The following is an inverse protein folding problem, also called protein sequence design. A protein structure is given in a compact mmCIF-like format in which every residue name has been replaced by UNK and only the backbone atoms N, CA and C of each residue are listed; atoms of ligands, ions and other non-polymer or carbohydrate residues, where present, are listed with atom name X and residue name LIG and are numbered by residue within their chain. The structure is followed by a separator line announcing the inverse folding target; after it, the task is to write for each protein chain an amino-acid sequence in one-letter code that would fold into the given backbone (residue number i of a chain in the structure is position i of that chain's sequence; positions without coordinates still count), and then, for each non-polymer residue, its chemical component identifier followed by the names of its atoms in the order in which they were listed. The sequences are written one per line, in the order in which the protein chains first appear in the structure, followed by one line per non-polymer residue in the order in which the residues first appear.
data_IF_183243786602
#
_entry.id   IF_183243786602
#
_cell.length_a   1.000
_cell.length_b   1.000
_cell.length_c   1.000
_cell.angle_alpha   90.00
_cell.angle_beta   90.00
_cell.angle_gamma   90.00
#
_symmetry.space_group_name_H-M   'P 1'
#
loop_
_entity.id
_entity.type
_entity.pdbx_description
1 polymer ?
#
# COMPACT_ATOMS: atom_id res chain seq x y z
N UNK A 1 21.90 -39.62 -4.66
CA UNK A 1 21.50 -39.32 -6.08
C UNK A 1 21.57 -38.15 -5.48
N UNK A 2 22.62 -37.80 -5.58
CA UNK A 2 23.39 -36.18 -5.59
C UNK A 2 22.16 -35.41 -6.95
N UNK A 3 21.45 -34.24 -6.47
CA UNK A 3 20.98 -33.22 -7.26
C UNK A 3 21.90 -32.08 -8.06
N UNK A 4 21.79 -32.42 -9.03
CA UNK A 4 23.15 -32.01 -9.67
C UNK A 4 22.98 -30.17 -9.58
N UNK A 5 23.73 -29.92 -8.65
CA UNK A 5 23.28 -28.23 -8.92
C UNK A 5 22.84 -27.19 -10.06
N UNK A 6 24.04 -27.60 -11.58
CA UNK A 6 23.58 -27.75 -13.05
C UNK A 6 21.94 -27.78 -13.01
N UNK A 7 21.00 -28.54 -12.65
CA UNK A 7 19.55 -29.08 -12.57
C UNK A 7 18.62 -27.54 -12.34
N UNK A 8 19.31 -27.38 -11.29
CA UNK A 8 18.88 -26.29 -10.07
C UNK A 8 18.82 -25.31 -10.70
N UNK A 9 20.03 -24.43 -11.17
CA UNK A 9 20.35 -23.50 -12.19
C UNK A 9 19.83 -23.48 -13.63
N UNK A 10 19.67 -24.63 -14.07
CA UNK A 10 19.00 -24.46 -15.81
C UNK A 10 17.65 -24.53 -15.77
N UNK A 11 17.16 -25.01 -14.35
CA UNK A 11 15.58 -24.76 -14.55
C UNK A 11 15.02 -23.44 -13.66
N UNK A 12 15.71 -22.92 -13.27
CA UNK A 12 15.55 -21.43 -12.76
C UNK A 12 16.05 -20.51 -13.68
N UNK A 13 16.67 -20.47 -14.33
CA UNK A 13 17.06 -19.79 -15.66
C UNK A 13 15.88 -20.01 -16.94
N UNK A 14 15.38 -21.30 -16.90
CA UNK A 14 14.74 -21.69 -17.90
C UNK A 14 13.04 -20.78 -17.90
N UNK A 15 12.18 -21.11 -16.29
CA UNK A 15 11.31 -20.13 -15.55
C UNK A 15 12.13 -18.55 -16.10
N UNK A 16 13.04 -17.85 -15.26
CA UNK A 16 13.26 -17.04 -15.43
C UNK A 16 12.89 -16.26 -16.89
N UNK A 17 13.38 -16.67 -17.40
CA UNK A 17 13.53 -16.63 -19.17
C UNK A 17 12.39 -16.92 -19.93
N UNK A 18 11.36 -17.81 -19.41
CA UNK A 18 9.84 -17.93 -19.66
C UNK A 18 9.04 -17.09 -19.39
N UNK A 19 9.76 -16.42 -18.24
CA UNK A 19 8.96 -15.23 -17.87
C UNK A 19 9.17 -14.13 -18.38
N UNK A 20 10.35 -13.81 -18.93
CA UNK A 20 11.19 -12.17 -19.62
C UNK A 20 10.43 -12.67 -21.26
N UNK A 21 10.44 -14.39 -21.84
CA UNK A 21 10.28 -14.14 -23.07
C UNK A 21 8.71 -14.01 -23.73
N UNK A 22 8.10 -13.59 -22.89
CA UNK A 22 6.38 -13.08 -23.24
C UNK A 22 6.56 -12.52 -24.50
N UNK A 23 6.48 -12.76 -25.79
CA UNK A 23 6.50 -12.09 -27.45
C UNK A 23 5.51 -11.07 -27.06
N UNK A 24 6.12 -9.86 -27.52
CA UNK A 24 5.28 -8.82 -27.02
C UNK A 24 4.25 -8.66 -28.91
N UNK A 25 3.05 -8.01 -28.19
CA UNK A 25 2.08 -7.85 -29.11
C UNK A 25 1.85 -6.23 -29.50
N UNK A 26 1.72 -6.04 -30.92
CA UNK A 26 1.31 -4.84 -31.33
C UNK A 26 -0.02 -3.91 -30.39
N UNK A 27 -0.72 -4.73 -30.41
CA UNK A 27 -1.92 -4.36 -29.31
C UNK A 27 -1.47 -3.83 -27.83
N UNK A 28 -0.91 -4.88 -26.93
CA UNK A 28 -0.11 -4.58 -25.95
C UNK A 28 0.92 -3.49 -26.34
N UNK A 29 1.82 -3.51 -26.43
CA UNK A 29 2.53 -2.03 -26.69
C UNK A 29 2.14 -1.06 -26.87
N UNK A 30 1.11 -0.62 -27.98
CA UNK A 30 -0.06 0.23 -28.15
C UNK A 30 -1.24 0.78 -27.08
N UNK A 31 -1.29 -0.13 -26.26
CA UNK A 31 -2.44 0.32 -25.52
C UNK A 31 -2.59 1.12 -23.86
N UNK A 32 -1.32 1.45 -24.19
CA UNK A 32 -0.73 2.21 -22.89
C UNK A 32 0.11 3.13 -22.85
N UNK A 33 0.66 4.36 -22.26
CA UNK A 33 1.70 4.75 -22.38
C UNK A 33 2.99 4.31 -21.31
N UNK A 34 4.39 4.62 -21.82
CA UNK A 34 5.54 3.97 -20.94
C UNK A 34 5.77 5.33 -20.26
N UNK A 35 6.51 5.09 -19.19
CA UNK A 35 7.10 6.37 -18.80
C UNK A 35 8.37 5.87 -18.98
N UNK A 36 9.45 6.27 -19.06
CA UNK A 36 10.78 5.64 -19.30
C UNK A 36 11.62 5.85 -17.74
N UNK A 37 11.95 5.14 -17.40
CA UNK A 37 12.87 5.20 -15.98
C UNK A 37 14.07 5.91 -15.93
N UNK A 38 13.98 6.77 -15.10
CA UNK A 38 15.56 7.85 -15.01
C UNK A 38 15.42 8.95 -15.58
N UNK A 39 14.47 9.21 -16.16
CA UNK A 39 14.10 10.61 -17.11
C UNK A 39 12.66 11.04 -16.69
N UNK A 40 13.11 12.40 -16.73
CA UNK A 40 12.53 14.13 -16.44
C UNK A 40 10.87 13.98 -17.20
N UNK A 41 10.24 13.38 -16.83
CA UNK A 41 9.01 12.99 -17.38
C UNK A 41 9.05 12.82 -18.59
N UNK A 42 9.50 11.92 -18.90
CA UNK A 42 9.37 11.47 -20.52
C UNK A 42 8.71 10.38 -20.51
N UNK A 43 7.41 9.91 -21.45
CA UNK A 43 6.63 9.30 -21.81
C UNK A 43 6.26 8.97 -23.32
N UNK A 44 6.48 7.81 -23.64
CA UNK A 44 6.34 7.17 -25.08
C UNK A 44 4.90 6.65 -25.18
N UNK A 45 4.48 7.08 -26.17
CA UNK A 45 3.22 6.51 -26.97
C UNK A 45 3.30 5.84 -27.91
N UNK A 46 3.16 4.43 -28.18
CA UNK A 46 3.52 3.67 -29.84
C UNK A 46 1.92 3.85 -30.12
N UNK A 47 1.40 4.49 -31.14
CA UNK A 47 0.56 4.14 -32.19
C UNK A 47 0.21 3.27 -32.99
N UNK A 48 -1.45 2.48 -33.80
CA UNK A 48 -1.27 1.41 -34.05
C UNK A 48 -0.78 2.00 -36.03
N UNK A 49 -0.40 3.02 -36.24
CA UNK A 49 0.17 3.88 -37.43
C UNK A 49 1.23 3.49 -37.58
N UNK A 50 2.09 2.95 -36.14
CA UNK A 50 3.45 3.08 -36.58
C UNK A 50 4.18 4.44 -36.59
N UNK A 51 3.54 5.54 -35.65
CA UNK A 51 4.03 6.38 -35.05
C UNK A 51 4.09 6.22 -33.19
N UNK A 52 5.76 6.76 -33.35
CA UNK A 52 5.75 7.01 -31.98
C UNK A 52 5.74 8.52 -31.46
N UNK A 53 5.50 8.63 -30.67
CA UNK A 53 5.10 10.00 -29.43
C UNK A 53 5.87 10.16 -28.56
N UNK A 54 7.09 11.25 -28.12
CA UNK A 54 7.83 11.19 -26.97
C UNK A 54 7.43 12.30 -26.56
N UNK A 55 6.53 12.73 -25.92
CA UNK A 55 6.60 13.54 -25.29
C UNK A 55 7.34 13.78 -23.12
N UNK A 56 8.20 15.02 -23.49
CA UNK A 56 9.11 15.71 -22.47
C UNK A 56 8.26 16.63 -22.08
N UNK A 57 8.22 16.96 -20.33
CA UNK A 57 7.80 18.11 -20.27
C UNK A 57 6.24 18.94 -20.82
N UNK A 58 5.95 17.97 -21.71
CA UNK A 58 4.58 17.98 -22.38
C UNK A 58 5.16 18.70 -23.99
N UNK A 59 5.86 18.65 -24.17
CA UNK A 59 6.54 18.98 -25.73
C UNK A 59 6.52 17.72 -26.13
N UNK A 60 5.55 17.44 -27.52
CA UNK A 60 5.69 16.05 -27.78
C UNK A 60 6.97 16.36 -29.34
N UNK A 61 7.59 15.58 -29.42
CA UNK A 61 8.30 15.02 -30.57
C UNK A 61 7.59 13.86 -31.02
N UNK A 62 7.94 13.59 -32.78
CA UNK A 62 6.95 12.65 -33.33
C UNK A 62 7.83 11.93 -34.09
N UNK A 63 7.73 10.47 -33.51
CA UNK A 63 9.44 9.34 -34.16
C UNK A 63 8.59 8.16 -35.34
N UNK A 64 8.95 7.70 -36.29
CA UNK A 64 8.21 6.45 -36.82
C UNK A 64 9.12 5.52 -35.80
N UNK A 65 8.30 4.46 -35.70
CA UNK A 65 8.83 2.83 -34.81
C UNK A 65 8.25 1.68 -35.91
N UNK A 66 8.99 0.90 -35.84
CA UNK A 66 8.36 -0.64 -36.52
C UNK A 66 8.33 -2.24 -35.76
N UNK A 67 7.48 -2.51 -35.37
CA UNK A 67 7.60 -3.73 -34.37
C UNK A 67 7.54 -4.76 -35.34
N UNK A 68 8.82 -5.51 -35.15
CA UNK A 68 8.94 -7.38 -35.73
C UNK A 68 8.88 -8.07 -34.73
N UNK A 69 7.88 -8.68 -34.89
CA UNK A 69 7.07 -9.42 -33.75
C UNK A 69 7.88 -10.41 -34.06
N UNK A 70 8.22 -11.60 -34.98
CA UNK A 70 8.94 -12.19 -34.97
C UNK A 70 10.47 -12.46 -34.57
N UNK A 71 11.17 -11.56 -34.16
CA UNK A 71 12.38 -11.53 -33.49
C UNK A 71 12.40 -10.74 -32.59
N UNK A 72 10.44 -10.17 -31.79
CA UNK A 72 10.54 -9.83 -30.21
C UNK A 72 11.27 -8.21 -30.51
N UNK A 73 11.49 -7.25 -31.29
CA UNK A 73 12.54 -6.43 -31.60
C UNK A 73 11.55 -5.31 -32.01
N UNK A 74 12.41 -3.89 -32.16
CA UNK A 74 11.28 -2.82 -32.67
C UNK A 74 12.52 -2.03 -32.99
N UNK A 75 12.33 -1.36 -34.40
CA UNK A 75 13.34 -0.33 -34.63
C UNK A 75 12.29 1.05 -34.31
N UNK A 76 13.60 1.83 -33.94
CA UNK A 76 13.02 3.25 -34.08
C UNK A 76 13.60 4.17 -34.76
N UNK A 77 12.81 5.13 -35.48
CA UNK A 77 13.53 5.70 -36.46
C UNK A 77 13.61 7.52 -35.89
N UNK A 78 14.69 8.27 -36.15
CA UNK A 78 14.78 9.68 -35.61
C UNK A 78 15.40 10.49 -36.89
N UNK A 79 14.58 11.53 -37.39
CA UNK A 79 15.53 11.87 -38.80
C UNK A 79 15.75 10.86 -39.80
N UNK A 80 17.02 10.92 -39.54
CA UNK A 80 18.30 9.92 -41.07
C UNK A 80 18.89 8.92 -40.23
N UNK A 81 18.45 8.88 -38.60
CA UNK A 81 18.82 7.11 -38.03
C UNK A 81 18.00 6.52 -37.37
N UNK A 82 18.19 4.92 -37.49
CA UNK A 82 17.27 4.19 -37.35
C UNK A 82 18.09 2.97 -35.84
N UNK A 83 17.76 3.24 -34.94
CA UNK A 83 18.03 2.17 -34.03
C UNK A 83 17.38 1.01 -33.53
N UNK A 84 17.38 -0.29 -33.36
CA UNK A 84 17.00 -1.48 -33.32
C UNK A 84 17.33 -1.94 -32.14
N UNK A 85 16.16 -2.58 -31.64
CA UNK A 85 16.15 -2.59 -30.01
C UNK A 85 15.56 -4.39 -29.79
N UNK A 86 16.36 -5.00 -28.91
CA UNK A 86 15.43 -6.05 -28.41
C UNK A 86 14.39 -6.07 -27.54
N UNK A 87 13.83 -6.32 -27.43
CA UNK A 87 12.37 -6.48 -26.16
C UNK A 87 11.77 -7.06 -24.88
N UNK A 88 12.31 -7.23 -23.89
CA UNK A 88 12.39 -7.63 -23.05
C UNK A 88 11.26 -7.20 -22.13
N UNK A 89 9.99 -8.21 -21.85
CA UNK A 89 8.67 -7.66 -21.20
C UNK A 89 9.01 -8.34 -19.62
N UNK A 90 8.87 -7.46 -18.61
CA UNK A 90 8.51 -8.18 -17.30
C UNK A 90 8.00 -7.82 -16.39
N UNK A 91 7.15 -9.17 -16.17
CA UNK A 91 5.62 -9.27 -15.46
C UNK A 91 4.40 -8.56 -15.96
N UNK A 92 4.70 -7.80 -17.37
CA UNK A 92 3.44 -7.07 -18.10
C UNK A 92 3.49 -5.79 -17.58
N UNK A 93 4.67 -5.30 -16.81
CA UNK A 93 5.00 -3.94 -16.21
C UNK A 93 5.63 -3.43 -16.75
N UNK A 94 6.04 -3.70 -16.83
CA UNK A 94 8.12 -2.92 -17.56
C UNK A 94 8.44 -3.47 -18.74
N UNK A 95 8.78 -3.19 -19.73
CA UNK A 95 9.21 -3.20 -21.20
C UNK A 95 10.69 -2.40 -20.91
N UNK A 96 11.49 -3.66 -20.89
CA UNK A 96 13.09 -2.84 -21.76
C UNK A 96 13.29 -3.25 -23.14
N UNK A 97 14.08 -2.11 -23.66
CA UNK A 97 14.45 -1.97 -25.21
C UNK A 97 16.03 -2.38 -24.98
N UNK A 98 16.60 -3.49 -25.10
CA UNK A 98 17.96 -3.48 -25.18
C UNK A 98 18.55 -2.96 -26.62
N UNK A 99 19.51 -2.38 -26.81
CA UNK A 99 20.19 -1.53 -28.15
C UNK A 99 20.63 -2.78 -28.81
N UNK A 100 20.55 -3.18 -30.19
CA UNK A 100 21.36 -4.27 -30.23
C UNK A 100 22.89 -3.92 -30.62
N UNK A 101 23.29 -2.59 -30.80
CA UNK A 101 24.96 -2.29 -31.12
C UNK A 101 25.67 -1.88 -29.92
N UNK A 102 24.85 -1.97 -28.69
CA UNK A 102 25.19 -1.01 -27.48
C UNK A 102 24.90 -2.28 -26.51
N UNK A 103 25.25 -1.94 -25.11
CA UNK A 103 24.98 -2.57 -23.59
C UNK A 103 23.91 -1.29 -22.92
N UNK A 104 23.38 -0.44 -24.23
CA UNK A 104 22.10 0.28 -23.64
C UNK A 104 21.05 -0.26 -23.52
N UNK A 105 20.36 -0.06 -22.24
CA UNK A 105 18.58 -0.42 -22.17
C UNK A 105 18.54 0.82 -21.82
N UNK A 106 16.63 0.91 -22.48
CA UNK A 106 15.99 1.84 -22.06
C UNK A 106 14.79 0.90 -21.03
N UNK A 107 14.68 1.33 -20.12
CA UNK A 107 13.74 0.53 -19.55
C UNK A 107 12.13 1.76 -19.52
N UNK A 108 11.40 1.12 -19.02
CA UNK A 108 10.01 2.19 -19.21
C UNK A 108 8.94 0.84 -18.03
N UNK A 109 8.10 2.04 -17.91
CA UNK A 109 6.96 1.28 -16.93
C UNK A 109 5.90 1.49 -17.52
N UNK A 110 4.37 0.86 -17.35
CA UNK A 110 2.89 0.94 -17.46
C UNK A 110 2.63 2.18 -16.66
N UNK A 111 1.96 3.22 -17.73
CA UNK A 111 1.55 4.04 -16.84
C UNK A 111 0.62 3.78 -16.27
N UNK A 112 -0.35 2.64 -16.69
CA UNK A 112 -1.49 2.62 -16.46
C UNK A 112 -1.58 2.09 -15.41
N UNK A 113 -0.69 0.64 -15.45
CA UNK A 113 -0.55 -0.18 -13.84
C UNK A 113 -0.03 1.27 -12.49
N UNK A 114 0.96 1.77 -12.85
CA UNK A 114 0.94 2.98 -12.27
C UNK A 114 0.26 3.45 -11.66
N UNK A 115 -0.56 4.19 -12.41
CA UNK A 115 -1.84 4.89 -12.07
C UNK A 115 -3.14 4.03 -10.87
N UNK A 116 -2.89 2.79 -11.31
CA UNK A 116 -3.79 2.04 -10.93
C UNK A 116 -3.32 1.60 -9.05
N UNK A 117 -1.83 1.63 -8.91
CA UNK A 117 -1.27 1.28 -7.44
C UNK A 117 -1.34 2.51 -7.17
N UNK A 118 -1.02 3.65 -7.72
CA UNK A 118 -1.12 4.85 -6.39
C UNK A 118 -2.79 4.91 -6.08
N UNK A 119 -3.78 4.87 -7.44
CA UNK A 119 -5.14 4.69 -6.78
C UNK A 119 -5.54 3.86 -5.43
N UNK A 120 -4.69 2.90 -5.78
CA UNK A 120 -4.91 1.75 -4.86
C UNK A 120 -4.91 2.31 -3.05
N UNK A 121 -3.32 2.80 -2.85
CA UNK A 121 -2.45 2.85 -2.02
C UNK A 121 -2.94 4.16 -1.35
N UNK A 122 -3.66 5.24 -2.40
CA UNK A 122 -4.25 6.43 -1.86
C UNK A 122 -5.86 6.33 -1.25
N UNK A 123 -6.67 5.18 -1.84
CA UNK A 123 -7.60 4.89 -0.96
C UNK A 123 -7.32 4.08 -0.04
N UNK A 124 -6.45 3.27 0.73
CA UNK A 124 -6.12 2.88 1.33
C UNK A 124 -5.54 3.70 2.15
N UNK A 125 -4.89 4.38 2.09
CA UNK A 125 -4.65 5.25 3.03
C UNK A 125 -5.85 6.69 4.27
N UNK A 126 -6.63 6.29 2.45
CA UNK A 126 -7.59 7.38 2.78
C UNK A 126 -8.89 7.10 3.91
N UNK A 127 -8.73 5.17 3.68
CA UNK A 127 -9.81 4.33 4.68
C UNK A 127 -9.17 4.34 5.81
N UNK A 128 -7.58 3.99 5.65
CA UNK A 128 -7.24 3.81 7.47
C UNK A 128 -7.52 5.54 8.28
N UNK A 129 -7.46 6.30 7.78
CA UNK A 129 -7.07 7.63 8.14
C UNK A 129 -8.86 7.98 8.72
N UNK A 130 -9.75 7.33 7.78
CA UNK A 130 -11.36 7.18 8.49
C UNK A 130 -11.20 6.99 9.50
N UNK A 131 -11.18 5.30 9.40
CA UNK A 131 -11.03 4.55 10.46
C UNK A 131 -10.57 4.95 11.59
N UNK A 132 -9.55 5.74 11.73
CA UNK A 132 -8.69 6.00 13.16
C UNK A 132 -9.80 6.84 13.83
N UNK A 133 -9.97 8.06 12.70
CA UNK A 133 -11.06 8.86 13.25
C UNK A 133 -11.97 8.79 13.30
N UNK A 134 -12.98 7.94 12.83
CA UNK A 134 -14.42 6.94 13.05
C UNK A 134 -14.15 6.32 14.80
N UNK A 135 -12.78 5.79 15.00
CA UNK A 135 -12.56 5.50 16.43
C UNK A 135 -12.32 6.22 17.05
N UNK A 136 -11.28 7.25 17.11
CA UNK A 136 -11.34 8.58 18.23
C UNK A 136 -12.42 9.19 17.79
N UNK A 137 -13.72 9.77 17.64
CA UNK A 137 -14.54 9.82 17.50
C UNK A 137 -15.54 9.43 18.49
N UNK A 138 -15.74 8.17 18.08
CA UNK A 138 -16.48 7.15 19.19
C UNK A 138 -15.96 6.80 20.40
N UNK A 139 -14.64 6.89 20.37
CA UNK A 139 -14.12 6.98 22.04
C UNK A 139 -14.25 8.02 22.95
N UNK A 140 -13.95 9.67 22.47
CA UNK A 140 -14.96 10.96 22.63
C UNK A 140 -15.70 11.35 23.27
N UNK A 141 -16.49 10.56 22.12
CA UNK A 141 -18.60 10.46 22.53
C UNK A 141 -18.72 9.88 23.37
N UNK A 142 -18.29 8.39 24.04
CA UNK A 142 -18.29 7.48 24.88
C UNK A 142 -17.90 8.55 25.88
N UNK A 143 -16.78 8.89 26.23
CA UNK A 143 -16.32 10.08 27.43
C UNK A 143 -16.95 10.88 27.34
N UNK A 144 -17.59 11.84 26.88
CA UNK A 144 -18.85 12.18 26.75
C UNK A 144 -20.04 12.48 27.39
N UNK A 145 -20.44 11.15 26.79
CA UNK A 145 -21.94 10.37 27.39
C UNK A 145 -21.97 9.89 29.23
N UNK A 146 -20.65 9.67 29.45
CA UNK A 146 -20.14 9.00 30.55
C UNK A 146 -20.14 10.94 31.43
N UNK A 147 -19.59 11.56 31.02
CA UNK A 147 -19.38 12.89 31.72
C UNK A 147 -20.51 13.56 32.17
N UNK A 148 -21.97 13.50 31.00
CA UNK A 148 -23.11 14.63 30.62
C UNK A 148 -24.03 13.73 31.48
N UNK A 149 -24.74 12.39 31.78
CA UNK A 149 -25.36 11.42 32.41
C UNK A 149 -24.82 11.08 33.79
N UNK A 150 -25.82 11.80 35.01
CA UNK A 150 -25.04 11.69 36.06
C UNK A 150 -25.91 9.89 36.68
N UNK A 151 -26.40 9.23 36.01
CA UNK A 151 -26.92 7.91 35.84
C UNK A 151 -25.85 6.65 35.51
N UNK A 152 -25.03 7.26 34.57
CA UNK A 152 -24.36 6.17 33.83
C UNK A 152 -23.03 6.91 35.03
N UNK A 153 -22.49 7.72 35.39
CA UNK A 153 -21.88 8.48 36.62
C UNK A 153 -21.75 7.59 37.78
N UNK A 154 -23.09 7.69 38.44
CA UNK A 154 -23.41 6.45 39.71
C UNK A 154 -23.27 5.17 39.30
N UNK A 155 -23.63 4.59 38.21
CA UNK A 155 -23.75 3.23 38.00
C UNK A 155 -22.15 2.93 37.82
N UNK A 156 -21.02 3.85 37.09
CA UNK A 156 -19.82 3.29 37.35
C UNK A 156 -19.08 3.08 38.34
N UNK A 157 -19.79 4.41 39.46
CA UNK A 157 -18.98 4.52 40.74
C UNK A 157 -19.84 3.28 41.85
N UNK A 158 -20.95 2.62 41.48
CA UNK A 158 -21.15 1.67 42.21
C UNK A 158 -20.60 0.31 41.89
N UNK A 159 -20.11 0.06 40.66
CA UNK A 159 -19.43 -1.17 40.11
C UNK A 159 -18.16 -0.97 40.52
N UNK A 160 -17.31 0.13 40.68
CA UNK A 160 -16.00 0.53 41.33
C UNK A 160 -16.32 -0.35 42.60
N UNK A 161 -17.22 0.51 43.16
CA UNK A 161 -17.37 0.45 45.10
C UNK A 161 -17.56 -1.30 45.70
N UNK A 162 -18.53 -1.86 44.43
CA UNK A 162 -18.47 -3.06 44.78
C UNK A 162 -17.23 -4.21 44.83
N UNK A 163 -16.65 -3.83 43.33
CA UNK A 163 -15.39 -4.72 43.00
C UNK A 163 -14.32 -4.09 44.37
N UNK A 164 -14.36 -2.93 44.34
CA UNK A 164 -13.40 -2.52 45.68
C UNK A 164 -13.41 -3.46 47.12
N UNK A 165 -14.74 -3.55 47.28
CA UNK A 165 -15.21 -4.35 48.78
C UNK A 165 -15.21 -5.99 48.52
N UNK A 166 -15.28 -6.16 47.44
CA UNK A 166 -14.55 -7.60 47.16
C UNK A 166 -13.32 -8.02 47.19
N UNK A 167 -12.37 -6.78 47.05
CA UNK A 167 -10.99 -6.93 46.78
C UNK A 167 -10.23 -6.38 47.38
N UNK A 168 -10.40 -6.04 48.55
CA UNK A 168 -9.99 -4.80 50.30
C UNK A 168 -8.04 -4.97 49.88
N UNK A 169 -7.49 -5.80 49.55
CA UNK A 169 -6.12 -5.48 49.36
C UNK A 169 -5.75 -5.15 47.49
N UNK A 170 -6.20 -5.10 47.02
CA UNK A 170 -6.21 -4.41 45.55
C UNK A 170 -6.25 -3.21 45.40
N UNK A 171 -5.63 -2.69 44.26
CA UNK A 171 -5.46 -1.19 43.75
C UNK A 171 -6.57 -1.05 42.53
N UNK A 172 -6.57 0.37 42.18
CA UNK A 172 -7.29 0.89 40.87
C UNK A 172 -6.35 0.31 39.58
N UNK A 173 -5.17 -0.03 39.42
CA UNK A 173 -4.20 -0.81 38.39
C UNK A 173 -4.70 -1.88 38.54
N UNK A 174 -5.04 -3.04 39.65
CA UNK A 174 -5.48 -4.53 39.51
C UNK A 174 -7.07 -4.14 38.95
N UNK A 175 -7.71 -3.08 39.21
CA UNK A 175 -8.95 -3.12 38.19
C UNK A 175 -9.08 -2.84 37.54
N UNK A 176 -8.07 -1.67 36.41
CA UNK A 176 -8.12 -1.86 35.28
C UNK A 176 -7.48 -2.68 34.67
N UNK A 177 -6.72 -3.97 35.19
CA UNK A 177 -6.22 -5.07 34.70
C UNK A 177 -7.62 -6.22 34.37
N UNK A 178 -8.35 -6.26 35.39
CA UNK A 178 -9.74 -6.87 35.51
C UNK A 178 -10.57 -6.24 34.73
N UNK A 179 -10.63 -5.02 34.31
CA UNK A 179 -11.27 -4.60 33.26
C UNK A 179 -11.27 -4.90 32.04
N UNK A 180 -10.16 -4.60 31.33
CA UNK A 180 -9.11 -5.11 30.62
C UNK A 180 -9.14 -6.66 30.07
N UNK A 181 -9.39 -7.65 31.02
CA UNK A 181 -8.64 -9.14 30.81
C UNK A 181 -7.73 -9.31 30.91
N UNK A 182 -6.81 -8.44 31.37
CA UNK A 182 -5.22 -9.12 31.96
C UNK A 182 -5.30 -9.15 33.13
N UNK A 183 -3.98 -9.84 33.27
CA UNK A 183 -3.17 -10.57 34.34
C UNK A 183 -2.38 -9.05 34.99
N UNK A 184 -1.82 -8.07 34.42
CA UNK A 184 -1.03 -7.18 34.93
C UNK A 184 -1.87 -5.99 34.67
N UNK A 185 -1.73 -4.73 35.06
CA UNK A 185 -1.83 -2.87 34.15
C UNK A 185 -0.64 -2.88 33.30
N UNK A 186 -0.71 -2.66 32.48
CA UNK A 186 0.03 -1.95 31.70
C UNK A 186 -0.60 -0.40 30.86
N UNK A 187 0.52 0.26 31.14
CA UNK A 187 0.15 1.95 30.78
C UNK A 187 -0.31 1.80 29.32
N UNK A 188 -0.37 1.18 28.49
CA UNK A 188 -0.31 1.37 26.79
C UNK A 188 -1.78 1.42 26.62
N UNK A 189 -2.67 0.76 27.26
CA UNK A 189 -4.02 1.12 26.70
C UNK A 189 -4.53 2.60 27.15
N UNK A 190 -4.46 2.93 28.52
CA UNK A 190 -4.67 3.96 28.93
C UNK A 190 -3.52 5.16 28.39
N UNK A 191 -2.19 5.21 27.95
CA UNK A 191 -1.83 5.91 26.89
C UNK A 191 -2.65 6.19 25.39
N UNK A 192 -2.54 4.93 25.09
CA UNK A 192 -3.56 5.43 24.01
C UNK A 192 -5.08 5.48 23.85
N UNK A 193 -5.89 5.58 24.99
CA UNK A 193 -6.96 6.07 25.07
C UNK A 193 -6.60 7.64 25.70
N UNK A 194 -5.55 8.25 26.21
CA UNK A 194 -5.26 9.26 26.67
C UNK A 194 -4.85 10.33 25.57
N UNK A 195 -4.39 9.47 24.15
CA UNK A 195 -3.95 10.29 22.96
C UNK A 195 -5.44 11.36 21.92
N UNK A 196 -6.46 10.56 22.47
CA UNK A 196 -8.16 10.57 22.73
C UNK A 196 -8.71 11.78 23.28
N UNK A 197 -8.04 11.91 24.33
CA UNK A 197 -8.65 11.96 25.49
C UNK A 197 -8.00 12.78 26.57
N UNK A 198 -7.09 13.56 25.93
CA UNK A 198 -5.68 14.18 26.70
C UNK A 198 -6.00 14.78 27.81
N UNK A 199 -6.82 15.14 28.35
CA UNK A 199 -7.11 15.75 30.11
C UNK A 199 -8.01 14.33 30.64
N UNK A 200 -8.10 13.45 30.41
CA UNK A 200 -8.80 12.10 31.01
C UNK A 200 -7.87 11.59 32.20
N UNK A 201 -8.17 10.98 33.00
CA UNK A 201 -7.57 10.53 34.16
C UNK A 201 -7.38 8.94 34.00
N UNK A 202 -6.93 8.78 35.30
CA UNK A 202 -7.01 7.56 35.01
C UNK A 202 -8.11 7.13 35.79
N UNK A 203 -8.97 7.54 36.68
CA UNK A 203 -10.50 7.29 37.29
C UNK A 203 -11.40 7.45 35.57
N UNK A 204 -11.81 8.11 35.18
CA UNK A 204 -12.18 8.28 34.28
C UNK A 204 -12.00 7.53 32.98
N UNK A 205 -10.79 6.77 32.82
CA UNK A 205 -10.67 5.80 32.20
C UNK A 205 -11.18 4.31 32.76
N UNK A 206 -11.39 3.86 34.34
CA UNK A 206 -12.06 3.22 34.45
C UNK A 206 -13.31 3.29 34.57
N UNK A 207 -14.07 4.91 34.11
CA UNK A 207 -15.87 4.62 34.00
C UNK A 207 -15.68 4.57 32.46
N UNK A 208 -14.75 4.75 31.75
CA UNK A 208 -15.00 4.25 30.18
C UNK A 208 -14.53 2.62 30.33
N UNK A 209 -14.13 2.05 31.11
CA UNK A 209 -14.18 0.86 30.85
C UNK A 209 -14.97 0.38 31.51
N UNK A 210 -15.72 0.47 32.30
CA UNK A 210 -16.69 0.09 32.63
C UNK A 210 -18.19 0.16 31.82
N UNK A 211 -18.33 1.29 31.03
CA UNK A 211 -19.43 1.79 30.22
C UNK A 211 -19.45 1.03 29.33
N UNK A 212 -18.53 0.72 28.80
CA UNK A 212 -17.95 -0.33 27.49
C UNK A 212 -17.96 -1.23 27.80
N UNK A 213 -17.71 -2.21 28.53
CA UNK A 213 -17.75 -3.38 29.27
C UNK A 213 -19.71 -3.97 29.93
N UNK A 214 -20.03 -3.13 30.65
CA UNK A 214 -21.38 -3.35 31.37
C UNK A 214 -22.61 -2.45 31.07
N UNK A 215 -22.65 -0.90 30.40
CA UNK A 215 -23.29 -0.43 29.96
C UNK A 215 -23.88 -0.89 28.99
N UNK A 216 -22.96 0.11 27.68
CA UNK A 216 -22.51 -0.12 26.58
C UNK A 216 -23.43 -1.03 25.44
N UNK A 217 -24.21 -1.88 26.34
CA UNK A 217 -24.60 -3.16 25.27
C UNK A 217 -24.85 -2.86 23.90
#
# INVERSE_FOLDING_TARGET
MVLDSEQLISTNVTKAKKFAEKKISQSYLTSCNWIRQNSNNETYTFRSNGELLVSKNGIVERKKYELIIDNNSIIISNNSISEMYNIVLVKDDFLHLHRISTNEILVFMNQTKIKDEVKYQAEKNYNQFISAHTESDKVRSDFEAIQNDPDIESLCYSFQKSWEEDNPSKTIYDYVAFLENKHFYSDYLFSQWKENIPEGTLTEYVDFLIYKKYIKK
#
